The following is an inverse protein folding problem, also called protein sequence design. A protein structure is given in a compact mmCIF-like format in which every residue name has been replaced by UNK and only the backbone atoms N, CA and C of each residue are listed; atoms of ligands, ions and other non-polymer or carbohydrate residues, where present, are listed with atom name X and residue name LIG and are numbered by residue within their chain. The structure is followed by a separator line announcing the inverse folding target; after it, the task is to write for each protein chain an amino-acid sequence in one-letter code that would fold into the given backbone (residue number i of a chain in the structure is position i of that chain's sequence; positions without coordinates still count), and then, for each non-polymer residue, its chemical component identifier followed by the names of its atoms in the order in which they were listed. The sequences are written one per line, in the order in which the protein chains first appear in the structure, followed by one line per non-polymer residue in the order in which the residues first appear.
data_IF_266181447732
#
_entry.id   IF_266181447732
#
_cell.length_a   1.000
_cell.length_b   1.000
_cell.length_c   1.000
_cell.angle_alpha   90.00
_cell.angle_beta   90.00
_cell.angle_gamma   90.00
#
_symmetry.space_group_name_H-M   'P 1'
#
loop_
_entity.id
_entity.type
_entity.pdbx_description
1 polymer ?
#
# COMPACT_ATOMS: atom_id res chain seq x y z
N UNK A 1 -13.95 7.32 -7.99
CA UNK A 1 -13.00 5.80 -7.22
C UNK A 1 -12.09 6.79 -6.41
N UNK A 2 -12.45 6.29 -5.08
CA UNK A 2 -10.87 6.96 -4.30
C UNK A 2 -9.86 6.23 -4.52
N UNK A 3 -8.98 6.84 -5.70
CA UNK A 3 -7.27 6.72 -5.89
C UNK A 3 -6.89 7.70 -5.30
N UNK A 4 -6.99 7.79 -3.89
CA UNK A 4 -6.26 8.94 -3.09
C UNK A 4 -4.84 8.96 -3.47
N UNK A 5 -4.16 9.78 -3.95
CA UNK A 5 -2.96 10.12 -4.49
C UNK A 5 -2.39 10.10 -3.58
N UNK A 6 -1.05 9.16 -3.30
CA UNK A 6 -0.13 9.41 -1.89
C UNK A 6 0.40 11.00 -1.62
N UNK A 7 0.29 11.41 -0.38
CA UNK A 7 1.20 13.43 -0.57
C UNK A 7 2.43 13.40 -0.80
N UNK A 8 2.56 14.34 -1.69
CA UNK A 8 3.92 14.15 -2.02
C UNK A 8 4.99 14.99 -1.25
N UNK A 9 4.70 15.36 -0.03
CA UNK A 9 5.19 15.92 1.59
C UNK A 9 5.58 15.17 2.61
N UNK A 10 5.36 13.84 1.61
CA UNK A 10 6.36 12.59 2.65
C UNK A 10 7.49 12.74 3.26
N UNK A 11 8.13 13.35 4.73
CA UNK A 11 9.40 13.61 5.37
C UNK A 11 9.65 12.47 5.98
N UNK A 12 8.61 11.40 6.30
CA UNK A 12 8.91 10.08 7.45
C UNK A 12 9.59 9.57 6.15
N UNK A 13 11.19 8.79 6.69
CA UNK A 13 11.52 7.62 5.98
C UNK A 13 10.70 6.50 6.29
N UNK A 14 9.84 5.68 6.88
CA UNK A 14 9.39 4.71 7.18
C UNK A 14 7.65 4.59 6.55
N UNK A 15 7.22 6.16 6.57
CA UNK A 15 6.04 6.10 5.85
C UNK A 15 6.41 6.04 4.23
N UNK A 16 7.64 7.06 3.33
CA UNK A 16 7.64 6.97 2.52
C UNK A 16 8.56 5.52 2.21
N UNK A 17 8.75 4.28 3.10
CA UNK A 17 8.82 3.30 2.11
C UNK A 17 8.24 2.46 2.44
N UNK A 18 7.28 2.65 3.03
CA UNK A 18 5.68 1.67 2.67
C UNK A 18 4.93 2.32 1.74
N UNK A 19 4.73 3.35 1.61
CA UNK A 19 4.18 3.92 0.49
C UNK A 19 5.08 3.81 -1.10
N UNK A 20 5.75 3.80 -1.31
CA UNK A 20 6.44 3.13 -2.19
C UNK A 20 6.70 1.11 -2.61
N UNK A 21 6.16 0.47 -1.07
CA UNK A 21 6.26 -0.73 -1.43
C UNK A 21 4.26 -1.10 -1.49
N UNK A 22 3.55 -0.42 -1.52
CA UNK A 22 1.93 -0.40 -1.51
C UNK A 22 2.26 0.08 -2.98
N UNK A 23 2.82 0.85 -3.57
CA UNK A 23 2.81 1.49 -5.06
C UNK A 23 3.20 0.26 -5.71
N UNK A 24 4.29 -0.56 -5.58
CA UNK A 24 4.99 -1.31 -6.00
C UNK A 24 3.74 -2.64 -6.35
N UNK A 25 3.22 -3.14 -5.19
CA UNK A 25 2.35 -4.08 -5.17
C UNK A 25 1.20 -3.74 -5.40
N UNK A 26 0.63 -2.46 -5.94
CA UNK A 26 -0.67 -1.97 -6.41
C UNK A 26 -0.33 -2.16 -8.14
N UNK A 27 0.72 -2.01 -8.88
CA UNK A 27 1.35 -1.90 -9.98
C UNK A 27 1.64 -3.67 -10.38
N UNK A 28 1.20 -4.70 -9.67
CA UNK A 28 1.34 -6.31 -9.86
C UNK A 28 3.00 -5.54 -10.56
N UNK A 29 4.05 -5.19 -9.77
CA UNK A 29 5.95 -5.41 -10.15
C UNK A 29 6.16 -6.51 -9.19
N UNK A 30 6.80 -7.12 -9.98
CA UNK A 30 7.35 -8.18 -9.33
C UNK A 30 8.04 -7.88 -8.02
N UNK A 31 8.39 -8.31 -7.02
CA UNK A 31 8.73 -7.83 -5.64
C UNK A 31 9.67 -8.62 -5.11
N UNK A 32 11.13 -8.68 -5.41
CA UNK A 32 12.31 -9.83 -5.23
C UNK A 32 12.79 -9.33 -4.17
N UNK A 33 14.11 -10.16 -3.51
CA UNK A 33 14.58 -9.74 -1.89
C UNK A 33 15.06 -9.04 -2.03
N UNK A 34 15.77 -7.80 -3.19
CA UNK A 34 16.01 -6.97 -3.10
C UNK A 34 15.12 -5.66 -1.94
N UNK A 35 14.17 -5.78 -2.87
CA UNK A 35 12.83 -4.56 -2.44
C UNK A 35 12.33 -5.17 -1.04
N UNK A 36 12.67 -6.58 -0.76
CA UNK A 36 12.38 -7.08 0.60
C UNK A 36 13.31 -6.27 1.66
N UNK A 37 14.67 -6.41 0.92
CA UNK A 37 15.85 -6.06 1.63
C UNK A 37 15.78 -4.76 2.63
N UNK A 38 15.56 -3.95 1.39
CA UNK A 38 15.37 -2.28 1.69
C UNK A 38 14.10 -2.27 2.75
N UNK A 39 12.83 -3.20 2.86
CA UNK A 39 11.82 -3.02 4.00
C UNK A 39 12.73 -3.50 5.32
N UNK A 40 13.68 -4.41 5.30
CA UNK A 40 14.04 -5.12 6.88
C UNK A 40 15.33 -4.28 7.08
N UNK A 41 15.73 -3.44 6.30
CA UNK A 41 16.14 -1.81 6.69
C UNK A 41 15.68 -0.74 7.72
N UNK A 42 14.67 -0.91 7.50
CA UNK A 42 13.39 0.15 8.44
C UNK A 42 12.25 -0.25 8.92
N UNK A 43 12.21 -1.81 8.78
CA UNK A 43 10.86 -2.30 9.50
C UNK A 43 11.42 -3.95 10.17
N UNK A 44 11.08 -4.02 11.26
CA UNK A 44 11.24 -5.63 11.74
C UNK A 44 10.28 -6.29 11.23
N UNK A 45 10.04 -7.82 11.18
CA UNK A 45 9.53 -8.47 10.00
C UNK A 45 7.84 -8.47 10.87
N UNK A 46 8.17 -8.10 12.41
CA UNK A 46 6.45 -8.41 12.29
C UNK A 46 5.92 -7.03 11.89
N UNK A 47 6.48 -5.72 12.07
CA UNK A 47 6.01 -4.20 11.29
C UNK A 47 5.67 -4.71 9.47
N UNK A 48 6.60 -5.29 9.28
CA UNK A 48 6.72 -6.01 8.06
C UNK A 48 5.15 -7.04 7.52
N UNK A 49 5.41 -7.79 8.41
CA UNK A 49 4.15 -9.04 7.59
C UNK A 49 2.58 -7.80 8.10
N UNK A 50 2.58 -7.11 8.94
CA UNK A 50 1.51 -5.96 9.23
C UNK A 50 1.41 -5.06 8.31
N UNK A 51 2.40 -4.57 7.57
CA UNK A 51 1.94 -3.77 6.27
C UNK A 51 1.41 -4.92 5.40
N UNK A 52 2.49 -5.68 5.24
CA UNK A 52 1.69 -6.20 4.05
C UNK A 52 0.30 -7.57 4.00
N UNK A 53 -0.40 -7.52 5.30
CA UNK A 53 -1.48 -7.53 5.45
C UNK A 53 -2.42 -6.47 5.49
N UNK A 54 -2.25 -5.30 5.59
CA UNK A 54 -2.63 -3.97 5.32
C UNK A 54 -2.99 -3.63 3.88
N UNK A 55 -2.23 -4.03 3.03
CA UNK A 55 -1.78 -3.34 2.10
C UNK A 55 -2.73 -4.41 1.00
N UNK A 56 -2.83 -5.99 1.90
CA UNK A 56 -3.48 -6.98 0.93
C UNK A 56 -4.99 -6.77 1.11
N UNK A 57 -5.16 -6.07 2.69
CA UNK A 57 -6.65 -5.97 3.16
C UNK A 57 -7.61 -4.91 1.92
N UNK A 58 -6.11 -3.71 2.31
CA UNK A 58 -7.02 -2.61 0.91
C UNK A 58 -7.23 -2.61 -0.32
N UNK A 59 -6.16 -3.86 -0.91
CA UNK A 59 -6.15 -3.78 -2.23
C UNK A 59 -7.15 -4.75 -2.48
N UNK A 60 -7.58 -5.28 -1.44
CA UNK A 60 -8.85 -6.51 -1.63
C UNK A 60 -10.26 -5.41 -1.57
N UNK A 61 -10.22 -4.76 -0.35
CA UNK A 61 -11.74 -3.77 -0.42
C UNK A 61 -11.89 -3.07 -1.47
N UNK A 62 -10.83 -2.63 -1.88
CA UNK A 62 -11.02 -1.85 -3.56
C UNK A 62 -10.95 -2.76 -4.53
N UNK A 63 -10.38 -3.67 -5.20
CA UNK A 63 -11.25 -4.69 -5.72
C UNK A 63 -12.56 -5.11 -5.78
N UNK A 64 -13.00 -5.42 -4.72
CA UNK A 64 -14.57 -5.92 -4.75
C UNK A 64 -15.40 -4.62 -4.24
N UNK A 65 -15.07 -3.27 -3.66
CA UNK A 65 -15.78 -2.56 -3.93
C UNK A 65 -15.72 -1.71 -5.81
N UNK A 66 -14.53 -1.77 -6.28
CA UNK A 66 -14.69 -1.95 -7.70
C UNK A 66 -15.58 -2.91 -8.52
N UNK A 67 -15.59 -3.94 -8.20
CA UNK A 67 -16.73 -5.06 -8.59
C UNK A 67 -17.48 -5.26 -8.72
N UNK A 68 -18.37 -4.66 -7.39
CA UNK A 68 -19.92 -4.28 -7.58
C UNK A 68 -20.37 -3.17 -7.43
N UNK A 69 -19.29 -2.07 -8.24
CA UNK A 69 -19.39 -0.90 -9.04
C UNK A 69 -19.80 0.45 -7.52
N UNK A 70 -19.54 0.02 -5.98
CA UNK A 70 -19.66 0.83 -5.18
C UNK A 70 -19.28 2.26 -5.50
N UNK A 71 -20.39 2.95 -4.76
CA UNK A 71 -20.17 5.15 -5.27
C UNK A 71 -19.75 4.87 -3.36
N UNK A 72 -19.15 6.20 -3.15
CA UNK A 72 -18.72 6.74 -2.12
C UNK A 72 -20.12 7.03 -1.84
N UNK A 73 -20.30 6.63 -0.36
CA UNK A 73 -21.97 6.94 0.44
C UNK A 73 -22.00 8.85 0.77
N UNK A 74 -20.40 9.05 0.85
CA UNK A 74 -20.30 10.76 0.83
C UNK A 74 -19.97 11.39 -0.28
N UNK A 75 -20.64 12.41 -0.85
CA UNK A 75 -20.26 13.56 -1.81
C UNK A 75 -19.67 14.47 -0.99
N UNK A 76 -18.33 14.70 -0.91
CA UNK A 76 -18.41 16.18 -0.39
C UNK A 76 -18.32 17.18 -1.70
#
# INVERSE_FOLDING_TARGET
MAKGIPSENITDSKILAAVKFANMISKNNNIDDKEFNILKSIFNDKEISELCALICFITACQKFGATLDLQPSCTL
#
